data_IF_106434423805
#
_entry.id   IF_106434423805
#
_cell.length_a   1.000
_cell.length_b   1.000
_cell.length_c   1.000
_cell.angle_alpha   90.00
_cell.angle_beta   90.00
_cell.angle_gamma   90.00
#
_symmetry.space_group_name_H-M   'P 1'
#
loop_
_entity.id
_entity.type
_entity.pdbx_description
1 polymer ?
#
# COMPACT_ATOMS: atom_id res chain seq x y z
N UNK A 1 1.48 13.26 -21.80
CA UNK A 1 2.84 14.17 -21.27
C UNK A 1 2.52 14.70 -20.28
N UNK A 2 1.71 14.38 -19.27
CA UNK A 2 0.75 15.02 -17.70
C UNK A 2 0.99 14.36 -16.74
N UNK A 3 1.36 13.09 -16.54
CA UNK A 3 1.77 12.24 -15.23
C UNK A 3 2.76 12.03 -14.41
N UNK A 4 4.28 12.82 -15.22
CA UNK A 4 5.18 13.06 -14.21
C UNK A 4 5.90 14.17 -13.47
N UNK A 5 5.09 15.43 -13.96
CA UNK A 5 5.33 16.80 -13.16
C UNK A 5 4.48 16.66 -11.65
N UNK A 6 3.66 16.20 -11.83
CA UNK A 6 2.82 15.84 -10.22
C UNK A 6 3.52 15.51 -9.06
N UNK A 7 4.53 14.03 -9.75
CA UNK A 7 5.28 13.39 -8.77
C UNK A 7 6.26 14.20 -8.08
N UNK A 8 7.01 15.02 -9.15
CA UNK A 8 8.08 16.01 -8.75
C UNK A 8 7.56 17.17 -7.70
N UNK A 9 6.76 17.96 -7.61
CA UNK A 9 5.75 18.59 -6.79
C UNK A 9 5.45 18.03 -5.17
N UNK A 10 5.39 16.72 -4.96
CA UNK A 10 5.28 16.09 -3.89
C UNK A 10 6.53 15.66 -2.85
N UNK A 11 6.02 16.35 -1.27
CA UNK A 11 7.33 16.75 -0.77
C UNK A 11 8.56 15.17 -0.77
N UNK A 12 9.64 15.30 -0.37
CA UNK A 12 9.92 13.99 -1.04
C UNK A 12 10.04 12.49 -0.42
N UNK A 13 9.42 12.55 1.23
CA UNK A 13 8.87 11.44 1.82
C UNK A 13 7.78 11.00 1.03
N UNK A 14 6.68 11.65 0.76
CA UNK A 14 5.54 11.37 -0.35
C UNK A 14 6.01 10.84 -0.99
N UNK A 15 6.63 11.44 -1.90
CA UNK A 15 6.96 10.30 -3.12
C UNK A 15 7.66 8.85 -3.06
N UNK A 16 8.30 8.95 -1.95
CA UNK A 16 9.07 7.45 -1.78
C UNK A 16 8.00 7.01 -1.40
N UNK A 17 6.69 6.83 -0.50
CA UNK A 17 5.68 6.11 0.08
C UNK A 17 5.07 5.95 -1.30
N UNK A 18 4.55 6.66 -2.16
CA UNK A 18 3.70 6.51 -3.47
C UNK A 18 4.49 5.12 -4.25
N UNK A 19 6.04 5.39 -4.18
CA UNK A 19 6.78 4.37 -4.61
C UNK A 19 6.66 3.10 -4.28
N UNK A 20 7.13 2.74 -2.89
CA UNK A 20 6.53 2.05 -2.30
C UNK A 20 5.21 0.89 -2.61
N UNK A 21 3.91 1.67 -2.61
CA UNK A 21 2.88 1.27 -2.68
C UNK A 21 2.63 0.71 -3.99
N UNK A 22 3.48 1.52 -4.96
CA UNK A 22 3.59 1.10 -6.37
C UNK A 22 4.42 -0.24 -7.00
N UNK A 23 5.27 -0.75 -5.68
CA UNK A 23 6.01 -1.65 -6.01
C UNK A 23 5.54 -3.14 -5.13
N UNK A 24 4.07 -2.95 -4.71
CA UNK A 24 3.83 -4.11 -4.01
C UNK A 24 2.70 -4.38 -5.08
N UNK A 25 2.36 -6.06 -4.80
CA UNK A 25 1.90 -7.29 -5.66
C UNK A 25 0.09 -6.00 -6.07
N UNK A 26 0.15 -5.97 -6.98
CA UNK A 26 -1.70 -5.55 -7.11
C UNK A 26 -2.44 -5.64 -5.53
N UNK A 27 -2.70 -7.11 -5.71
CA UNK A 27 -3.44 -7.56 -4.61
C UNK A 27 -3.04 -7.42 -2.81
N UNK A 28 -2.10 -7.49 -2.81
CA UNK A 28 -1.82 -6.62 -1.57
C UNK A 28 -2.00 -4.96 -1.30
N UNK A 29 -1.64 -4.26 -2.59
CA UNK A 29 -1.55 -2.75 -2.76
C UNK A 29 -2.87 -2.58 -2.54
N UNK A 30 -4.43 -2.99 -2.95
CA UNK A 30 -5.29 -2.90 -2.58
C UNK A 30 -5.80 -3.07 -1.40
N UNK A 31 -5.68 -3.80 -1.03
CA UNK A 31 -6.29 -4.19 0.16
C UNK A 31 -5.70 -3.22 1.89
N UNK A 32 -4.61 -2.98 1.04
CA UNK A 32 -3.61 -1.63 2.22
C UNK A 32 -3.90 -0.72 1.64
N UNK A 33 -4.18 0.20 0.39
CA UNK A 33 -4.94 0.94 0.90
C UNK A 33 -6.03 1.36 0.72
N UNK A 34 -7.33 0.68 0.47
CA UNK A 34 -8.27 0.27 1.42
C UNK A 34 -8.48 0.66 2.98
N UNK A 35 -7.77 -0.07 3.41
CA UNK A 35 -7.58 -0.45 5.26
C UNK A 35 -7.41 1.31 5.56
N UNK A 36 -6.08 1.73 5.07
CA UNK A 36 -5.36 2.31 5.60
C UNK A 36 -5.89 4.00 4.99
N UNK A 37 -6.41 4.33 3.77
CA UNK A 37 -6.77 5.37 3.35
C UNK A 37 -8.39 5.24 3.49
N UNK A 38 -8.92 4.50 3.19
CA UNK A 38 -10.19 4.76 3.17
C UNK A 38 -10.84 4.42 4.56
N UNK A 39 -10.09 3.24 5.22
CA UNK A 39 -10.70 3.17 6.98
C UNK A 39 -11.83 2.09 7.05
N UNK A 40 -11.57 1.28 5.39
CA UNK A 40 -12.31 0.49 5.54
C UNK A 40 -11.77 -1.30 6.62
N UNK A 41 -12.65 -1.90 7.06
CA UNK A 41 -12.32 -3.05 7.96
C UNK A 41 -11.92 -4.12 7.29
N UNK A 42 -11.97 -5.34 7.56
CA UNK A 42 -11.50 -6.64 7.43
C UNK A 42 -12.58 -7.01 6.72
N UNK A 43 -14.28 -6.75 7.12
CA UNK A 43 -14.93 -7.67 6.80
C UNK A 43 -15.69 -6.57 5.49
N UNK A 44 -15.60 -5.36 5.12
CA UNK A 44 -15.87 -4.79 4.28
C UNK A 44 -15.19 -5.39 3.03
N UNK A 45 -13.81 -5.38 3.10
CA UNK A 45 -13.09 -5.63 2.37
C UNK A 45 -13.29 -7.33 1.84
N UNK A 46 -13.61 -7.72 2.33
CA UNK A 46 -13.73 -8.88 2.16
C UNK A 46 -15.22 -9.36 1.26
N UNK A 47 -16.48 -8.64 1.45
CA UNK A 47 -17.46 -8.68 0.34
C UNK A 47 -16.63 -8.05 -0.51
N UNK A 48 -16.64 -6.31 -0.26
CA UNK A 48 -16.54 -5.95 -1.96
C UNK A 48 -15.18 -6.57 -2.61
N UNK A 49 -14.27 -7.42 -2.02
CA UNK A 49 -13.18 -8.05 -3.19
C UNK A 49 -13.62 -9.67 -3.17
N UNK A 50 -14.52 -9.95 -2.62
CA UNK A 50 -14.96 -11.36 -2.51
C UNK A 50 -14.53 -12.04 -2.72
N UNK A 51 -14.15 -12.04 -1.23
CA UNK A 51 -12.74 -12.85 -0.24
C UNK A 51 -12.86 -13.26 0.95
N UNK A 52 -12.67 -14.82 1.12
CA UNK A 52 -12.39 -14.76 2.57
C UNK A 52 -12.03 -14.35 3.83
N UNK A 53 -12.41 -13.48 4.75
CA UNK A 53 -11.66 -12.69 5.70
C UNK A 53 -10.58 -13.13 5.89
N UNK A 54 -9.78 -14.46 6.71
CA UNK A 54 -8.74 -15.20 6.36
C UNK A 54 -7.67 -14.68 5.02
N UNK A 55 -8.23 -14.49 4.04
CA UNK A 55 -7.33 -13.81 2.78
C UNK A 55 -7.33 -12.53 2.50
N UNK A 56 -8.37 -11.90 3.28
CA UNK A 56 -8.31 -10.46 3.71
C UNK A 56 -6.65 -10.14 4.09
N UNK A 57 -7.09 -10.75 5.62
CA UNK A 57 -6.26 -10.96 7.18
C UNK A 57 -4.44 -10.88 6.00
N UNK A 58 -4.52 -12.43 5.51
CA UNK A 58 -3.18 -12.64 5.09
C UNK A 58 -2.52 -11.82 4.05
N UNK A 59 -3.56 -11.28 2.88
CA UNK A 59 -2.94 -10.01 2.35
C UNK A 59 -2.27 -9.03 2.35
N UNK A 60 -3.23 -8.27 4.08
CA UNK A 60 -3.10 -7.19 4.81
C UNK A 60 -1.16 -7.52 5.60
N UNK A 61 -1.35 -8.84 5.97
CA UNK A 61 -0.20 -9.45 6.65
C UNK A 61 1.15 -8.98 5.53
N UNK A 62 1.27 -9.49 4.42
CA UNK A 62 2.32 -9.78 3.87
C UNK A 62 2.38 -7.93 2.86
N UNK A 63 1.28 -7.65 2.46
CA UNK A 63 1.09 -5.94 2.05
C UNK A 63 1.98 -5.03 3.31
N UNK A 64 1.47 -5.29 3.81
CA UNK A 64 2.38 -4.38 4.81
C UNK A 64 4.08 -4.45 5.79
N UNK A 65 4.08 -6.08 5.27
CA UNK A 65 5.70 -6.56 5.17
C UNK A 65 6.17 -5.99 4.08
N UNK A 66 5.72 -6.13 2.95
CA UNK A 66 6.32 -5.91 2.03
C UNK A 66 6.68 -4.58 1.87
N UNK A 67 5.76 -3.70 1.87
CA UNK A 67 5.88 -2.15 2.09
C UNK A 67 6.42 -1.59 3.29
N UNK A 68 7.10 -2.75 4.54
CA UNK A 68 8.11 -2.11 5.32
C UNK A 68 9.20 -2.16 4.86
N UNK A 69 9.19 -3.09 4.07
CA UNK A 69 11.26 -3.61 2.63
C UNK A 69 11.29 -2.41 2.31
N UNK A 70 10.50 -2.50 1.25
CA UNK A 70 10.40 -1.34 0.48
C UNK A 70 10.82 -0.11 1.24
N UNK A 71 10.34 0.42 1.90
CA UNK A 71 10.45 1.77 2.88
C UNK A 71 11.58 1.36 3.85
N UNK A 72 12.02 0.56 3.75
CA UNK A 72 13.61 0.39 4.70
C UNK A 72 14.52 0.48 3.34
N UNK A 73 14.29 -0.48 2.11
CA UNK A 73 15.39 -0.26 1.45
C UNK A 73 15.35 1.32 0.52
N UNK A 74 14.46 2.01 0.04
CA UNK A 74 14.31 3.37 0.16
C UNK A 74 14.95 4.03 0.79
N UNK A 75 15.54 3.92 2.55
CA UNK A 75 15.78 5.05 3.40
C UNK A 75 14.87 5.88 4.30
N UNK A 76 13.71 5.28 3.66
CA UNK A 76 12.66 6.38 4.36
C UNK A 76 12.26 5.61 5.68
N UNK A 77 12.82 4.65 6.30
CA UNK A 77 12.75 4.45 7.89
C UNK A 77 14.05 4.11 8.35
N UNK A 78 14.47 4.71 9.55
CA UNK A 78 15.85 4.34 9.78
C UNK A 78 15.52 2.87 10.79
N UNK A 79 16.61 2.05 10.67
CA UNK A 79 15.60 1.05 11.75
C UNK A 79 16.23 0.91 13.45
#
# INVERSE_FOLDING_TARGET
>A
MTTRKARDDLPPGASLVADALSALEPEHRVVVVRAFYRGESVAELAEALELPQGAVKSRLHHGLHALRRTLLENGVMES
#
